data_IF_996272251411
#
_entry.id   IF_996272251411
#
_cell.length_a   1.000
_cell.length_b   1.000
_cell.length_c   1.000
_cell.angle_alpha   90.00
_cell.angle_beta   90.00
_cell.angle_gamma   90.00
#
_symmetry.space_group_name_H-M   'P 1'
#
loop_
_entity.id
_entity.type
_entity.pdbx_description
1 polymer ?
#
# COMPACT_ATOMS: atom_id res chain seq x y z
N UNK A 1 -30.13 -0.21 -51.33
CA UNK A 1 -29.78 0.89 -50.58
C UNK A 1 -29.66 1.27 -49.26
N UNK A 2 -28.89 0.69 -48.01
CA UNK A 2 -27.83 1.58 -47.78
C UNK A 2 -28.67 2.58 -46.75
N UNK A 3 -28.67 3.22 -45.46
CA UNK A 3 -28.57 2.34 -44.08
C UNK A 3 -29.30 2.84 -42.52
N UNK A 4 -29.57 1.40 -42.59
CA UNK A 4 -29.97 1.53 -41.18
C UNK A 4 -29.29 1.89 -39.78
N UNK A 5 -29.10 3.17 -39.36
CA UNK A 5 -28.59 3.57 -37.79
C UNK A 5 -28.97 3.66 -37.28
N UNK A 6 -29.29 2.48 -36.76
CA UNK A 6 -29.76 1.74 -35.26
C UNK A 6 -28.69 2.36 -34.32
N UNK A 7 -28.75 3.36 -34.06
CA UNK A 7 -27.79 3.09 -32.22
C UNK A 7 -28.59 2.72 -31.58
N UNK A 8 -27.84 1.04 -31.61
CA UNK A 8 -27.77 0.11 -29.94
C UNK A 8 -26.89 0.69 -29.44
N UNK A 9 -27.31 1.55 -28.21
CA UNK A 9 -26.71 1.86 -27.16
C UNK A 9 -26.39 0.41 -26.76
N UNK A 10 -25.22 -0.24 -26.56
CA UNK A 10 -24.85 -1.60 -26.26
C UNK A 10 -24.57 -0.97 -24.76
N UNK A 11 -25.20 -1.70 -24.28
CA UNK A 11 -24.09 -1.26 -22.01
C UNK A 11 -22.94 -2.04 -22.69
N UNK A 12 -22.14 -1.47 -22.23
CA UNK A 12 -20.74 -2.20 -21.86
C UNK A 12 -20.86 -3.28 -21.25
N UNK A 13 -21.00 -4.54 -21.21
CA UNK A 13 -20.81 -5.85 -20.26
C UNK A 13 -19.08 -5.86 -20.49
N UNK A 14 -18.45 -5.27 -19.50
CA UNK A 14 -17.23 -5.91 -19.08
C UNK A 14 -16.79 -5.96 -18.04
N UNK A 15 -16.69 -7.54 -17.57
CA UNK A 15 -16.00 -7.90 -16.24
C UNK A 15 -16.62 -8.41 -15.25
N UNK A 16 -16.90 -9.83 -14.73
CA UNK A 16 -17.55 -10.24 -13.64
C UNK A 16 -16.33 -9.78 -12.71
N UNK A 17 -17.05 -9.53 -11.65
CA UNK A 17 -17.08 -10.36 -9.89
C UNK A 17 -15.67 -10.21 -9.47
N UNK A 18 -14.94 -9.58 -9.48
CA UNK A 18 -14.17 -8.74 -8.25
C UNK A 18 -14.57 -8.16 -7.74
N UNK A 19 -15.16 -8.63 -6.01
CA UNK A 19 -15.52 -8.47 -4.91
C UNK A 19 -14.44 -7.31 -4.54
N UNK A 20 -13.82 -6.65 -4.77
CA UNK A 20 -12.87 -5.81 -4.29
C UNK A 20 -13.51 -4.73 -3.39
N UNK A 21 -12.93 -4.74 -1.76
CA UNK A 21 -13.61 -3.85 -0.96
C UNK A 21 -13.17 -2.20 -0.83
N UNK A 22 -13.93 -1.21 -0.72
CA UNK A 22 -13.54 -0.16 -0.68
C UNK A 22 -12.24 0.50 0.14
N UNK A 23 -11.34 0.97 -0.67
CA UNK A 23 -9.87 1.45 0.42
C UNK A 23 -10.23 2.08 1.48
N UNK A 24 -9.16 1.58 2.37
CA UNK A 24 -9.24 2.32 3.91
C UNK A 24 -7.52 2.67 3.54
N UNK A 25 -8.26 4.28 4.08
CA UNK A 25 -6.25 4.75 4.90
C UNK A 25 -6.41 4.08 6.37
N UNK A 26 -4.79 3.73 6.09
CA UNK A 26 -4.08 3.32 7.32
C UNK A 26 -3.14 3.74 7.67
N UNK A 27 -2.81 4.79 8.93
CA UNK A 27 -1.50 4.70 9.09
C UNK A 27 -0.42 4.24 10.72
N UNK A 28 0.55 3.58 9.32
CA UNK A 28 1.06 2.57 9.75
C UNK A 28 2.69 3.40 10.90
N UNK A 29 2.63 4.69 10.81
CA UNK A 29 3.78 5.06 11.04
C UNK A 29 3.49 6.71 10.94
N UNK A 30 3.89 7.59 12.07
CA UNK A 30 4.13 9.09 11.94
C UNK A 30 5.02 9.58 13.01
N UNK A 31 6.19 9.43 13.18
CA UNK A 31 7.26 9.64 13.98
C UNK A 31 8.52 10.39 13.44
N UNK A 32 9.20 10.93 13.99
CA UNK A 32 10.39 11.99 13.63
C UNK A 32 10.56 12.23 12.12
N UNK A 33 9.10 12.85 11.87
CA UNK A 33 9.13 13.71 10.23
C UNK A 33 8.91 12.82 9.49
N UNK A 34 8.87 11.27 9.94
CA UNK A 34 8.46 10.24 8.45
C UNK A 34 7.13 10.02 8.75
N UNK A 35 6.13 10.17 7.41
CA UNK A 35 4.84 9.08 7.37
C UNK A 35 4.65 8.21 6.27
N UNK A 36 4.02 6.89 7.18
CA UNK A 36 3.82 5.95 6.06
C UNK A 36 2.22 5.64 6.53
N UNK A 37 1.59 5.77 5.24
CA UNK A 37 0.38 5.50 5.28
C UNK A 37 -0.10 4.35 4.04
N UNK A 38 -1.04 3.44 4.27
CA UNK A 38 -1.19 2.29 3.74
C UNK A 38 -2.89 2.74 2.92
N UNK A 39 -3.10 3.10 1.49
CA UNK A 39 -4.38 2.76 1.24
C UNK A 39 -4.57 1.27 0.88
N UNK A 40 -5.37 1.00 1.93
CA UNK A 40 -5.14 -0.69 2.06
C UNK A 40 -6.75 -1.04 1.40
N UNK A 41 -6.94 -2.06 0.61
CA UNK A 41 -8.13 -2.34 -0.27
C UNK A 41 -7.88 -4.33 -0.27
N UNK A 42 -8.84 -4.98 0.29
CA UNK A 42 -9.14 -6.57 -0.52
C UNK A 42 -9.69 -6.03 -1.76
N UNK A 43 -8.88 -7.23 -2.80
CA UNK A 43 -9.14 -7.81 -4.12
C UNK A 43 -9.51 -8.98 -3.59
N UNK A 44 -10.67 -10.34 -3.93
CA UNK A 44 -10.64 -11.45 -3.01
C UNK A 44 -10.13 -11.75 -1.84
N UNK A 45 -8.98 -12.56 -1.73
CA UNK A 45 -8.45 -13.34 -0.74
C UNK A 45 -6.69 -12.47 -0.19
N UNK A 46 -6.63 -11.67 -0.96
CA UNK A 46 -5.72 -10.82 -1.44
C UNK A 46 -5.54 -9.07 -0.75
N UNK A 47 -4.93 -8.86 0.27
CA UNK A 47 -5.20 -7.38 0.94
C UNK A 47 -3.65 -6.80 0.10
N UNK A 48 -4.24 -5.66 -0.56
CA UNK A 48 -3.46 -5.23 -1.47
C UNK A 48 -2.95 -3.53 -0.57
N UNK A 49 -2.06 -3.26 -0.70
CA UNK A 49 -1.42 -2.10 0.15
C UNK A 49 -0.86 -1.11 -1.01
N UNK A 50 -0.70 0.47 -0.86
CA UNK A 50 -0.44 1.04 -1.38
C UNK A 50 0.28 1.82 -0.33
N UNK A 51 1.31 1.80 -0.26
CA UNK A 51 2.34 2.44 0.59
C UNK A 51 2.90 3.83 0.56
N UNK A 52 2.56 4.77 1.14
CA UNK A 52 2.67 6.25 0.42
C UNK A 52 3.83 7.09 1.79
N UNK A 53 4.71 7.08 1.65
CA UNK A 53 5.88 7.82 2.31
C UNK A 53 6.04 9.37 1.79
N UNK A 54 5.90 10.24 3.55
CA UNK A 54 5.59 10.88 3.27
C UNK A 54 6.96 11.92 4.38
N UNK A 55 7.83 12.88 4.10
CA UNK A 55 8.79 13.81 4.76
C UNK A 55 8.30 15.26 4.87
N UNK A 56 7.69 15.49 6.57
CA UNK A 56 7.31 16.60 7.59
C UNK A 56 8.39 17.30 7.45
N UNK A 57 10.16 16.48 7.31
CA UNK A 57 10.98 17.68 7.61
C UNK A 57 11.54 18.31 6.90
N UNK A 58 13.26 19.11 7.33
CA UNK A 58 13.84 19.78 5.95
C UNK A 58 14.92 19.40 5.44
N UNK A 59 15.02 18.59 5.67
CA UNK A 59 16.26 17.37 4.87
C UNK A 59 15.38 15.82 4.25
N UNK A 60 16.20 15.82 3.02
CA UNK A 60 15.94 14.71 2.37
C UNK A 60 15.96 13.31 3.77
N UNK A 61 15.46 12.02 3.00
CA UNK A 61 15.57 10.95 3.48
C UNK A 61 15.89 10.26 3.19
N UNK A 62 17.32 9.46 2.51
CA UNK A 62 17.73 8.44 1.84
C UNK A 62 17.96 7.58 1.88
N UNK A 63 18.36 6.58 1.09
CA UNK A 63 18.48 4.93 1.25
C UNK A 63 17.68 4.20 1.96
N UNK A 64 15.64 4.97 1.45
CA UNK A 64 14.43 4.28 2.12
C UNK A 64 14.66 2.50 1.86
N UNK A 65 14.19 1.99 3.20
CA UNK A 65 13.80 0.89 3.00
C UNK A 65 12.46 0.21 4.04
N UNK A 66 12.05 -0.09 3.45
CA UNK A 66 11.10 -1.09 4.28
C UNK A 66 10.70 -2.14 4.28
N UNK A 67 10.83 -3.15 5.46
CA UNK A 67 10.71 -4.63 5.53
C UNK A 67 9.44 -5.16 6.45
N UNK A 68 8.88 -5.91 5.70
CA UNK A 68 7.32 -6.20 6.37
C UNK A 68 8.12 -8.22 6.55
N UNK A 69 6.67 -8.26 7.43
CA UNK A 69 7.26 -9.98 7.97
C UNK A 69 5.39 -9.72 8.38
N UNK A 70 4.95 -10.96 7.65
CA UNK A 70 3.29 -11.30 7.98
C UNK A 70 3.72 -12.80 8.49
N UNK A 71 2.29 -13.24 9.19
CA UNK A 71 2.31 -14.76 9.55
C UNK A 71 2.39 -15.64 8.44
N UNK A 72 2.82 -16.32 9.07
CA UNK A 72 3.37 -17.88 8.21
C UNK A 72 2.09 -18.58 7.44
N UNK A 73 1.13 -18.29 7.62
CA UNK A 73 -0.14 -18.61 6.42
C UNK A 73 -0.51 -17.91 5.87
N UNK A 74 0.23 -16.68 5.63
CA UNK A 74 -0.41 -15.82 4.62
C UNK A 74 1.18 -15.81 3.83
N UNK A 75 1.29 -15.05 2.35
CA UNK A 75 2.38 -14.69 1.47
C UNK A 75 2.20 -13.20 1.38
N UNK A 76 3.69 -12.55 1.37
CA UNK A 76 3.77 -11.31 1.36
C UNK A 76 4.80 -11.68 -0.11
N UNK A 77 4.16 -10.47 -0.69
CA UNK A 77 4.77 -10.03 -2.01
C UNK A 77 5.43 -8.21 -2.04
N UNK A 78 6.21 -7.76 -1.88
CA UNK A 78 6.55 -6.29 -2.35
C UNK A 78 6.87 -5.74 -3.91
N UNK A 79 6.70 -4.99 -4.32
CA UNK A 79 6.95 -4.31 -5.77
C UNK A 79 8.00 -3.27 -5.42
N UNK A 80 9.24 -3.48 -5.98
CA UNK A 80 9.97 -1.89 -6.13
C UNK A 80 9.33 -0.75 -5.98
N UNK A 81 10.20 0.03 -4.83
CA UNK A 81 9.98 1.56 -4.48
C UNK A 81 9.70 2.47 -5.59
N UNK A 82 9.41 3.17 -6.00
CA UNK A 82 9.40 4.50 -6.48
C UNK A 82 10.29 5.59 -6.69
N UNK A 83 11.15 5.58 -5.63
CA UNK A 83 12.04 6.16 -5.54
C UNK A 83 13.07 5.28 -3.96
N UNK A 84 14.35 5.68 -3.91
CA UNK A 84 14.71 5.48 -2.39
C UNK A 84 15.09 6.53 -1.31
N UNK A 85 14.70 7.97 -2.09
CA UNK A 85 14.72 9.12 -1.49
C UNK A 85 13.26 10.00 -1.23
N UNK A 86 13.36 10.31 0.27
CA UNK A 86 11.64 11.07 0.34
C UNK A 86 12.26 12.62 0.17
N UNK A 87 12.07 13.47 -0.43
CA UNK A 87 12.36 14.70 -0.31
C UNK A 87 11.74 15.69 0.72
N UNK A 88 12.82 16.51 1.22
CA UNK A 88 12.12 17.38 1.92
C UNK A 88 10.94 18.09 2.16
N UNK A 89 9.79 17.98 2.71
CA UNK A 89 8.58 19.05 3.26
C UNK A 89 7.74 17.99 1.96
N UNK A 90 7.76 16.99 1.82
CA UNK A 90 7.16 16.26 0.47
C UNK A 90 5.77 15.17 1.38
N UNK A 91 4.42 15.03 0.55
CA UNK A 91 3.48 14.31 1.24
C UNK A 91 3.40 13.32 0.01
N UNK A 92 3.28 11.83 0.41
CA UNK A 92 2.95 10.62 -0.79
C UNK A 92 4.12 10.57 -1.90
N UNK A 93 5.27 11.21 -1.14
CA UNK A 93 5.82 11.29 -2.68
C UNK A 93 6.65 10.00 -2.62
N UNK A 94 7.12 8.84 -2.21
CA UNK A 94 7.78 7.46 -2.92
C UNK A 94 6.38 6.95 -1.98
N UNK A 95 6.38 5.94 -3.15
CA UNK A 95 5.24 4.29 -3.47
C UNK A 95 5.54 3.62 -3.12
N UNK A 96 5.22 2.55 -2.92
CA UNK A 96 5.23 1.17 -3.00
C UNK A 96 4.36 0.32 -3.01
N UNK A 97 3.86 -0.72 -3.62
CA UNK A 97 3.39 -1.57 -3.62
C UNK A 97 3.48 -2.91 -2.54
N UNK A 98 2.06 -3.38 -2.07
CA UNK A 98 2.51 -4.68 -0.91
C UNK A 98 1.07 -5.19 -1.29
N UNK A 99 1.61 -6.72 -1.04
CA UNK A 99 0.56 -7.89 -1.43
C UNK A 99 0.40 -9.02 -0.69
N UNK A 100 -0.61 -8.78 -0.07
CA UNK A 100 -0.62 -10.29 1.58
C UNK A 100 -1.51 -10.89 1.08
N UNK A 101 -1.49 -12.49 0.62
CA UNK A 101 -2.42 -13.20 0.03
C UNK A 101 -2.65 -13.66 1.57
N UNK A 102 -3.68 -13.69 2.00
CA UNK A 102 -5.05 -14.00 3.05
C UNK A 102 -5.54 -15.48 3.09
N UNK A 103 -5.56 -16.84 2.67
CA UNK A 103 -6.03 -17.86 1.85
C UNK A 103 -7.20 -18.09 3.43
N UNK A 104 -6.48 -17.71 4.49
CA UNK A 104 -7.19 -18.22 5.67
C UNK A 104 -8.14 -17.20 5.99
N UNK A 105 -8.20 -16.07 5.81
CA UNK A 105 -9.12 -15.35 5.95
C UNK A 105 -9.32 -14.73 7.55
N UNK A 106 -8.31 -14.59 7.81
CA UNK A 106 -7.99 -14.28 9.21
C UNK A 106 -7.92 -13.19 9.39
N UNK A 107 -7.66 -12.17 10.77
CA UNK A 107 -6.95 -11.04 10.47
C UNK A 107 -5.62 -10.36 10.53
N UNK A 108 -5.32 -9.39 9.23
CA UNK A 108 -4.24 -9.46 8.94
C UNK A 108 -2.93 -8.40 10.29
N UNK A 109 -1.84 -9.38 10.54
CA UNK A 109 -0.85 -8.49 11.56
C UNK A 109 0.13 -8.73 10.79
N UNK A 110 1.29 -7.58 10.81
CA UNK A 110 2.56 -7.74 10.63
C UNK A 110 3.40 -6.81 11.07
N UNK A 111 4.56 -7.43 11.56
CA UNK A 111 5.81 -6.44 11.91
C UNK A 111 6.17 -5.72 10.78
N UNK A 112 6.76 -4.43 10.65
CA UNK A 112 7.14 -3.75 9.90
C UNK A 112 9.24 -3.15 10.69
N UNK A 113 9.87 -2.86 9.55
CA UNK A 113 10.94 -2.00 10.05
C UNK A 113 11.06 -1.06 8.67
N UNK A 114 11.44 0.19 9.56
CA UNK A 114 11.60 1.26 8.40
C UNK A 114 13.29 1.26 8.41
N UNK A 115 14.21 1.66 7.65
CA UNK A 115 15.44 2.44 7.93
C UNK A 115 15.17 3.35 6.64
N UNK A 116 16.23 4.31 6.73
CA UNK A 116 16.68 5.89 6.25
C UNK A 116 17.92 6.53 6.40
N UNK A 117 18.26 7.13 6.20
CA UNK A 117 19.65 7.82 6.67
C UNK A 117 18.93 8.96 6.11
N UNK A 118 19.38 10.56 7.54
CA UNK A 118 19.12 11.78 7.25
C UNK A 118 20.21 12.51 8.28
N UNK A 119 20.82 13.51 7.02
CA UNK A 119 21.61 14.50 7.70
C UNK A 119 23.12 13.43 8.47
N UNK A 120 23.54 12.42 7.75
CA UNK A 120 24.19 11.55 8.10
C UNK A 120 23.97 10.42 9.10
N UNK A 121 22.99 9.85 9.37
CA UNK A 121 22.39 9.60 10.72
C UNK A 121 21.32 8.67 10.25
N UNK A 122 21.33 7.13 10.49
CA UNK A 122 20.79 6.51 10.16
C UNK A 122 19.82 6.00 11.12
N UNK A 123 18.35 6.13 10.51
CA UNK A 123 17.14 6.32 11.28
C UNK A 123 16.81 4.61 11.70
N UNK A 124 15.94 4.38 12.33
CA UNK A 124 15.05 3.30 12.03
C UNK A 124 13.87 2.93 13.03
N UNK A 125 12.98 2.74 12.65
CA UNK A 125 11.30 2.67 12.98
C UNK A 125 10.78 1.52 13.34
N UNK A 126 11.02 0.19 14.11
CA UNK A 126 9.93 -1.14 13.68
C UNK A 126 8.39 -1.13 14.91
N UNK A 127 8.01 -2.06 14.51
CA UNK A 127 7.13 -2.25 15.16
C UNK A 127 5.52 -3.02 14.98
N UNK A 128 4.48 -3.48 15.49
CA UNK A 128 3.78 -4.42 15.12
C UNK A 128 2.33 -3.31 14.50
N UNK A 129 1.36 -4.03 13.74
CA UNK A 129 0.65 -2.83 12.82
C UNK A 129 -0.27 -4.34 12.92
N UNK A 130 -1.63 -3.73 13.10
CA UNK A 130 -2.70 -5.04 12.77
C UNK A 130 -4.42 -4.45 12.41
N UNK A 131 -4.18 -2.72 12.56
CA UNK A 131 -5.60 -2.58 12.37
C UNK A 131 -5.95 -2.17 10.88
N UNK A 132 -5.57 -3.46 9.83
CA UNK A 132 -6.30 -3.51 8.98
C UNK A 132 -7.46 -3.78 8.29
N UNK A 133 -8.35 -3.65 7.31
CA UNK A 133 -9.53 -3.56 7.57
C UNK A 133 -9.97 -5.00 7.59
N UNK A 134 -11.17 -5.88 7.46
CA UNK A 134 -11.33 -7.18 7.75
C UNK A 134 -11.19 -7.88 6.39
N UNK A 135 -10.72 -9.06 5.95
CA UNK A 135 -11.36 -9.59 5.15
C UNK A 135 -12.70 -9.83 4.61
N UNK A 136 -13.40 -9.33 3.44
CA UNK A 136 -14.36 -9.89 2.85
C UNK A 136 -14.93 -11.51 3.67
N UNK A 137 -16.41 -11.26 3.96
CA UNK A 137 -17.19 -12.89 4.20
C UNK A 137 -16.42 -14.01 3.15
#
# INVERSE_FOLDING_TARGET
MRVQMVLHDTPCKYSSYLTATPSRIVVLLDKNGIRIVFDARYVQDTLHLRAKFSNASTAPMMGLELKIAVPKSMKLTMEPQSADTIPPQSTNAVIQLVHIANPTKTDVRIRYQVNYEQNGVTMEQSGMFDEFPKPPA
#
